data_IF_915784220670
#
_entry.id   IF_915784220670
#
_cell.length_a   1.000
_cell.length_b   1.000
_cell.length_c   1.000
_cell.angle_alpha   90.00
_cell.angle_beta   90.00
_cell.angle_gamma   90.00
#
_symmetry.space_group_name_H-M   'P 1'
#
loop_
_entity.id
_entity.type
_entity.pdbx_description
1 polymer ?
#
# COMPACT_ATOMS: atom_id res chain seq x y z
N UNK A 1 29.72 11.76 -38.43
CA UNK A 1 29.93 13.17 -38.11
C UNK A 1 28.44 13.42 -38.63
N UNK A 2 27.25 14.05 -38.11
CA UNK A 2 26.08 14.53 -38.55
C UNK A 2 25.00 14.43 -36.94
N UNK A 3 24.85 15.63 -36.25
CA UNK A 3 24.17 16.02 -35.40
C UNK A 3 22.57 15.45 -35.36
N UNK A 4 22.27 15.65 -34.04
CA UNK A 4 20.83 15.17 -34.19
C UNK A 4 19.85 16.80 -33.77
N UNK A 5 19.12 16.99 -34.63
CA UNK A 5 17.95 18.18 -34.26
C UNK A 5 17.03 18.21 -33.15
N UNK A 6 16.92 19.29 -32.91
CA UNK A 6 15.98 19.42 -31.31
C UNK A 6 15.15 20.14 -31.96
N UNK A 7 13.86 19.75 -31.09
CA UNK A 7 12.09 20.42 -31.43
C UNK A 7 12.26 20.62 -30.43
N UNK A 8 11.20 21.82 -30.40
CA UNK A 8 10.47 22.69 -29.23
C UNK A 8 9.93 22.10 -28.06
N UNK A 9 9.75 22.50 -26.78
CA UNK A 9 8.91 21.94 -25.82
C UNK A 9 8.17 23.19 -25.91
N UNK A 10 6.57 22.35 -25.75
CA UNK A 10 5.00 23.08 -25.14
C UNK A 10 4.51 22.60 -24.55
N UNK A 11 4.73 23.29 -23.01
CA UNK A 11 3.27 23.58 -22.35
C UNK A 11 3.16 22.29 -21.15
N UNK A 12 3.53 22.70 -19.94
CA UNK A 12 2.72 22.50 -18.71
C UNK A 12 1.48 21.92 -18.21
N UNK A 13 0.55 21.25 -17.46
CA UNK A 13 -0.51 20.63 -16.76
C UNK A 13 -0.51 19.89 -16.23
N UNK A 14 0.59 19.59 -15.05
CA UNK A 14 -0.06 19.98 -13.56
C UNK A 14 -0.70 19.26 -13.22
N UNK A 15 -0.27 17.80 -12.83
CA UNK A 15 -0.62 16.99 -11.15
C UNK A 15 0.21 16.25 -10.83
N UNK A 16 1.18 16.91 -10.12
CA UNK A 16 2.43 16.17 -9.36
C UNK A 16 1.73 16.20 -8.17
N UNK A 17 1.93 14.90 -7.00
CA UNK A 17 2.23 14.67 -6.49
C UNK A 17 3.09 13.59 -5.96
N UNK A 18 4.42 13.63 -6.21
CA UNK A 18 5.37 12.74 -6.36
C UNK A 18 5.69 12.67 -4.19
N UNK A 19 6.34 11.41 -4.31
CA UNK A 19 6.54 10.60 -2.75
C UNK A 19 7.55 11.50 -2.33
N UNK A 20 7.64 12.16 -1.02
CA UNK A 20 8.43 12.80 -0.22
C UNK A 20 9.92 11.61 0.48
N UNK A 21 10.70 11.75 -0.36
CA UNK A 21 11.93 11.82 0.23
C UNK A 21 12.49 12.45 1.07
N UNK A 22 13.24 12.53 2.67
CA UNK A 22 13.49 13.26 3.33
C UNK A 22 15.24 13.17 3.39
N UNK A 23 15.36 14.53 3.42
CA UNK A 23 16.89 15.01 4.38
C UNK A 23 17.18 15.84 5.27
N UNK A 24 17.83 15.67 6.76
CA UNK A 24 17.99 15.97 7.89
C UNK A 24 18.86 16.79 7.44
N UNK A 25 19.10 17.66 7.89
CA UNK A 25 19.89 18.89 9.17
C UNK A 25 19.97 20.86 8.88
N UNK A 26 19.84 20.86 10.56
CA UNK A 26 19.83 21.86 11.23
C UNK A 26 19.26 23.37 10.43
N UNK A 27 18.65 24.38 11.75
CA UNK A 27 18.95 25.57 12.17
C UNK A 27 19.77 26.13 12.51
N UNK A 28 20.23 27.59 12.38
CA UNK A 28 19.02 28.40 12.92
C UNK A 28 19.09 29.81 12.87
N UNK A 29 17.42 30.87 13.09
CA UNK A 29 17.74 32.02 13.29
C UNK A 29 17.87 32.81 11.85
N UNK A 30 16.94 34.07 11.82
CA UNK A 30 15.92 35.10 12.99
C UNK A 30 15.48 36.19 11.92
N UNK A 31 14.22 36.72 12.12
CA UNK A 31 13.72 37.98 12.62
C UNK A 31 13.26 38.63 11.12
N UNK A 32 12.38 39.04 10.68
CA UNK A 32 11.83 40.10 10.64
C UNK A 32 10.78 40.10 10.44
N UNK A 33 9.84 41.18 11.03
CA UNK A 33 8.07 41.30 11.25
C UNK A 33 7.67 42.30 9.87
N UNK A 34 6.59 41.87 9.54
CA UNK A 34 5.45 42.46 8.26
C UNK A 34 4.26 41.92 8.79
N UNK A 35 3.34 42.73 9.73
CA UNK A 35 2.12 42.13 9.67
C UNK A 35 1.42 42.36 7.95
N UNK A 36 0.95 40.96 7.93
CA UNK A 36 -0.15 40.46 6.83
C UNK A 36 -1.29 40.45 7.08
N UNK A 37 -2.17 41.12 7.39
CA UNK A 37 -3.82 40.53 7.48
C UNK A 37 -4.23 40.10 6.75
N UNK A 38 -4.48 38.68 6.70
CA UNK A 38 -4.90 37.56 6.26
C UNK A 38 -6.33 37.33 6.71
N UNK A 39 -7.75 37.85 6.06
CA UNK A 39 -8.70 37.69 5.74
C UNK A 39 -9.06 36.29 6.40
N UNK A 40 -9.71 35.30 7.06
CA UNK A 40 -9.77 34.02 7.30
C UNK A 40 -10.71 33.39 6.01
N UNK A 41 -10.09 32.84 5.22
CA UNK A 41 -10.73 32.14 4.09
C UNK A 41 -11.42 31.01 4.79
N UNK A 42 -12.77 30.94 4.40
CA UNK A 42 -13.57 29.90 5.17
C UNK A 42 -12.83 28.69 4.89
N UNK A 43 -12.56 28.17 6.07
CA UNK A 43 -12.41 26.54 6.78
C UNK A 43 -13.21 25.97 5.42
N UNK A 44 -12.50 25.00 4.38
CA UNK A 44 -13.24 24.08 3.81
C UNK A 44 -13.06 23.37 4.84
N UNK A 45 -14.22 22.72 5.30
CA UNK A 45 -14.13 21.57 6.06
C UNK A 45 -13.75 20.43 5.09
N UNK A 46 -12.69 19.72 5.42
CA UNK A 46 -12.12 18.89 4.97
C UNK A 46 -12.98 17.56 5.20
N UNK A 47 -13.93 16.95 4.87
CA UNK A 47 -14.91 15.47 5.18
C UNK A 47 -13.47 14.57 5.56
N UNK A 48 -13.51 13.73 6.17
CA UNK A 48 -12.83 12.66 6.48
C UNK A 48 -14.06 11.88 5.71
N UNK A 49 -13.50 11.44 4.66
CA UNK A 49 -13.90 10.26 3.64
C UNK A 49 -13.52 9.00 4.29
N UNK A 50 -14.13 8.46 5.31
CA UNK A 50 -13.54 7.36 5.44
C UNK A 50 -13.86 6.31 4.40
N UNK A 51 -13.09 6.38 3.89
CA UNK A 51 -13.04 4.99 2.42
C UNK A 51 -13.30 3.60 2.72
N UNK A 52 -14.41 3.34 2.17
CA UNK A 52 -15.25 2.13 2.82
C UNK A 52 -14.31 0.99 1.70
N UNK A 53 -13.96 1.66 0.45
CA UNK A 53 -13.66 0.80 -0.38
C UNK A 53 -11.92 0.86 -0.51
N UNK A 54 -11.63 0.18 -0.83
CA UNK A 54 -9.95 -0.42 -1.28
C UNK A 54 -9.84 -0.59 -2.79
N UNK A 55 -8.64 -0.05 -3.73
CA UNK A 55 -8.38 -0.89 -4.53
C UNK A 55 -7.62 -2.11 -4.24
N UNK A 56 -7.86 -2.71 -5.29
CA UNK A 56 -7.12 -4.87 -5.63
C UNK A 56 -7.01 -4.90 -6.99
N UNK A 57 -5.97 -5.69 -7.29
CA UNK A 57 -5.50 -5.66 -8.74
C UNK A 57 -5.67 -7.36 -8.83
N UNK A 58 -6.32 -7.61 -10.08
CA UNK A 58 -6.81 -8.67 -10.48
C UNK A 58 -5.71 -9.02 -11.45
N UNK A 59 -4.45 -10.12 -11.68
CA UNK A 59 -4.31 -10.66 -12.84
C UNK A 59 -4.72 -11.52 -13.18
N UNK A 60 -4.59 -11.28 -14.59
CA UNK A 60 -5.12 -12.37 -15.38
C UNK A 60 -4.17 -13.40 -16.46
N UNK A 61 -4.81 -13.97 -17.40
CA UNK A 61 -3.93 -14.44 -19.07
C UNK A 61 -2.73 -13.60 -19.39
N UNK A 62 -1.49 -13.79 -19.79
CA UNK A 62 -1.07 -12.82 -20.28
C UNK A 62 -0.65 -11.21 -19.56
N UNK A 63 0.42 -10.81 -20.07
CA UNK A 63 0.73 -9.34 -18.79
C UNK A 63 -0.22 -8.49 -18.97
N UNK A 64 -1.09 -9.05 -18.48
CA UNK A 64 -2.79 -8.28 -18.00
C UNK A 64 -3.05 -8.32 -16.36
N UNK A 65 -2.97 -7.30 -16.06
CA UNK A 65 -3.60 -6.89 -14.98
C UNK A 65 -4.87 -5.29 -14.68
N UNK A 66 -5.85 -5.58 -13.90
CA UNK A 66 -6.98 -4.78 -13.82
C UNK A 66 -6.44 -3.99 -12.30
N UNK A 67 -7.06 -2.95 -11.99
CA UNK A 67 -7.19 -2.77 -10.73
C UNK A 67 -9.23 -2.09 -10.56
N UNK A 68 -9.23 -2.62 -9.16
CA UNK A 68 -11.06 -2.72 -9.02
C UNK A 68 -10.76 -1.75 -7.80
N UNK A 69 -12.11 -1.21 -7.57
CA UNK A 69 -12.64 -0.71 -6.41
C UNK A 69 -13.55 -1.70 -5.54
N UNK A 70 -13.05 -2.26 -4.77
CA UNK A 70 -13.82 -3.31 -3.85
C UNK A 70 -13.99 -2.51 -2.25
N UNK A 71 -15.31 -2.70 -1.84
CA UNK A 71 -15.42 -3.09 -0.21
C UNK A 71 -14.29 -3.30 0.39
N UNK A 72 -13.79 -2.79 1.84
CA UNK A 72 -12.40 -3.34 2.63
C UNK A 72 -13.02 -4.76 3.25
N UNK A 73 -12.87 -5.50 3.37
CA UNK A 73 -12.85 -7.11 3.81
C UNK A 73 -12.89 -6.86 5.56
N UNK A 74 -13.61 -7.63 6.11
CA UNK A 74 -13.61 -7.63 7.41
C UNK A 74 -13.51 -8.77 7.83
N UNK A 75 -12.04 -9.19 9.17
CA UNK A 75 -11.62 -10.56 9.42
C UNK A 75 -12.50 -11.14 10.35
N UNK A 76 -12.62 -12.26 9.69
CA UNK A 76 -13.45 -13.10 10.10
C UNK A 76 -12.50 -14.12 11.50
N UNK A 77 -13.26 -15.34 12.34
CA UNK A 77 -12.61 -16.09 13.13
C UNK A 77 -11.24 -16.47 13.12
N UNK A 78 -10.54 -16.40 13.74
CA UNK A 78 -8.56 -16.39 13.38
C UNK A 78 -7.77 -15.64 12.53
N UNK A 79 -8.57 -14.34 11.62
CA UNK A 79 -8.22 -13.89 10.78
C UNK A 79 -7.47 -12.32 11.57
N UNK A 80 -6.55 -11.81 10.40
CA UNK A 80 -6.22 -10.49 10.99
C UNK A 80 -6.64 -10.02 9.58
N UNK A 81 -7.21 -8.86 9.50
CA UNK A 81 -6.85 -7.86 8.52
C UNK A 81 -5.86 -6.81 8.61
N UNK A 82 -4.93 -6.65 7.18
CA UNK A 82 -3.57 -5.83 7.33
C UNK A 82 -3.78 -5.38 6.53
N UNK A 83 -3.33 -3.65 6.65
CA UNK A 83 -3.02 -2.60 5.94
C UNK A 83 -1.84 -3.29 5.33
N UNK A 84 -1.82 -3.35 3.83
CA UNK A 84 -0.39 -3.56 3.01
C UNK A 84 0.42 -2.54 3.09
N UNK A 85 1.75 -2.72 3.33
CA UNK A 85 2.75 -1.76 2.63
C UNK A 85 3.69 -2.40 1.91
N UNK A 86 4.20 -3.52 1.80
CA UNK A 86 4.74 -4.51 0.71
C UNK A 86 4.24 -5.68 0.38
N UNK A 87 3.99 -6.19 -0.94
CA UNK A 87 3.59 -7.26 -1.18
C UNK A 87 4.21 -8.00 -2.21
N UNK A 88 4.95 -9.30 -1.85
CA UNK A 88 6.11 -10.19 -2.62
C UNK A 88 5.04 -10.56 -3.99
N UNK A 89 5.94 -10.44 -4.85
CA UNK A 89 5.46 -11.31 -6.28
C UNK A 89 6.03 -12.29 -6.09
N UNK A 90 6.05 -13.64 -6.74
CA UNK A 90 6.28 -14.95 -7.02
C UNK A 90 6.21 -16.02 -8.23
N UNK A 91 6.49 -16.48 -8.85
CA UNK A 91 6.38 -17.27 -10.36
C UNK A 91 4.97 -17.99 -10.44
N UNK A 92 4.38 -17.96 -9.35
CA UNK A 92 3.10 -18.64 -9.21
C UNK A 92 1.98 -17.83 -9.78
N UNK A 93 2.14 -16.04 -9.35
CA UNK A 93 1.37 -15.36 -9.17
C UNK A 93 0.62 -14.91 -11.06
N UNK A 94 1.93 -14.81 -12.07
CA UNK A 94 1.41 -14.85 -13.49
C UNK A 94 1.57 -16.21 -13.78
N UNK A 95 1.90 -17.54 -13.68
CA UNK A 95 1.40 -18.56 -13.98
C UNK A 95 0.34 -19.29 -13.57
N UNK A 96 -0.68 -18.89 -12.36
CA UNK A 96 -1.58 -19.65 -11.69
C UNK A 96 -3.18 -19.23 -13.10
N UNK A 97 -3.11 -17.60 -13.05
CA UNK A 97 -3.61 -17.08 -14.32
C UNK A 97 -3.29 -17.64 -15.83
N UNK A 98 -2.60 -18.60 -16.28
CA UNK A 98 -2.61 -18.67 -17.33
C UNK A 98 -3.68 -20.41 -17.55
N UNK A 99 -3.83 -21.02 -16.41
CA UNK A 99 -4.70 -22.10 -16.71
C UNK A 99 -5.65 -21.81 -15.16
N UNK A 100 -6.11 -20.87 -14.95
CA UNK A 100 -7.36 -20.60 -13.97
C UNK A 100 -8.04 -19.50 -14.20
N UNK A 101 -8.69 -18.48 -13.35
CA UNK A 101 -9.68 -18.02 -13.49
C UNK A 101 -8.94 -16.47 -13.44
N UNK A 102 -8.91 -14.91 -13.69
CA UNK A 102 -8.52 -14.18 -13.48
C UNK A 102 -8.48 -13.66 -11.80
N UNK A 103 -7.69 -13.45 -10.90
CA UNK A 103 -7.51 -13.55 -9.40
C UNK A 103 -7.03 -12.59 -8.79
N UNK A 104 -6.41 -12.01 -7.69
CA UNK A 104 -6.09 -11.42 -6.23
C UNK A 104 -5.26 -12.72 -6.47
N UNK A 105 -3.81 -13.19 -6.86
CA UNK A 105 -2.94 -13.66 -6.58
C UNK A 105 -1.94 -13.31 -5.91
N UNK A 106 -2.20 -12.50 -4.88
CA UNK A 106 -0.73 -11.97 -4.19
C UNK A 106 -0.70 -12.65 -2.68
N UNK A 107 -0.35 -13.18 -2.46
CA UNK A 107 0.10 -13.94 -0.72
C UNK A 107 0.88 -13.58 -0.04
N UNK A 108 2.38 -12.72 -0.21
CA UNK A 108 3.19 -12.49 0.54
C UNK A 108 2.12 -11.05 1.05
N UNK A 109 2.42 -10.89 2.47
CA UNK A 109 2.35 -9.73 2.92
C UNK A 109 2.84 -9.34 4.34
N UNK A 110 3.43 -7.87 3.73
CA UNK A 110 4.60 -7.14 4.99
C UNK A 110 3.24 -6.27 4.91
N UNK A 111 2.94 -5.73 6.58
CA UNK A 111 2.17 -4.46 6.41
C UNK A 111 2.09 -4.11 8.09
N UNK A 112 0.66 -3.79 8.28
CA UNK A 112 0.50 -2.71 9.71
C UNK A 112 -1.45 -3.62 10.13
N UNK A 113 -1.25 -4.36 11.07
CA UNK A 113 -2.75 -5.03 11.60
C UNK A 113 -3.91 -3.37 11.45
N UNK A 114 -4.47 -3.88 10.73
CA UNK A 114 -5.94 -2.48 10.61
C UNK A 114 -6.92 -3.00 11.63
N UNK A 115 -7.53 -5.07 12.15
CA UNK A 115 -8.20 -5.23 12.63
C UNK A 115 -8.05 -6.60 12.92
N UNK A 116 -8.36 -7.17 13.53
CA UNK A 116 -8.47 -8.44 14.21
C UNK A 116 -10.03 -9.22 14.17
N UNK A 117 -10.08 -10.20 14.11
CA UNK A 117 -11.09 -11.00 14.41
C UNK A 117 -11.17 -11.46 15.35
N UNK A 118 -12.41 -12.62 15.32
CA UNK A 118 -13.10 -13.51 16.70
C UNK A 118 -11.96 -14.57 17.14
N UNK A 119 -11.19 -14.33 18.24
CA UNK A 119 -10.59 -15.21 19.05
C UNK A 119 -9.10 -14.98 18.83
N UNK A 120 -8.67 -13.84 17.90
CA UNK A 120 -7.08 -13.96 17.45
C UNK A 120 -6.96 -13.13 18.90
N UNK A 121 -5.41 -13.51 19.70
CA UNK A 121 -5.50 -12.65 20.68
C UNK A 121 -3.93 -12.43 20.70
N UNK A 122 -3.29 -12.55 19.82
CA UNK A 122 -1.28 -12.58 19.50
C UNK A 122 -1.61 -10.76 19.03
N UNK A 123 -2.52 -10.41 18.57
CA UNK A 123 -2.48 -9.50 17.80
C UNK A 123 -3.41 -8.34 17.68
N UNK A 124 -3.15 -6.73 17.40
CA UNK A 124 -4.01 -5.64 17.48
C UNK A 124 -3.53 -5.00 16.75
N UNK A 125 -4.23 -3.50 16.24
CA UNK A 125 -4.44 -3.14 15.83
C UNK A 125 -2.87 -2.15 15.71
N UNK A 126 -2.40 -1.58 14.77
CA UNK A 126 -1.04 -0.60 14.71
C UNK A 126 0.16 -1.83 15.22
N UNK A 127 0.18 -3.21 15.12
CA UNK A 127 1.61 -4.18 14.99
C UNK A 127 1.88 -4.22 13.76
N UNK A 128 2.85 -4.39 13.54
CA UNK A 128 3.99 -4.50 12.74
C UNK A 128 3.90 -5.44 12.11
N UNK A 129 3.38 -6.79 11.00
CA UNK A 129 3.21 -8.05 10.47
C UNK A 129 3.94 -7.97 9.42
N UNK A 130 4.27 -9.53 9.62
CA UNK A 130 4.13 -9.82 7.89
C UNK A 130 3.49 -11.57 7.95
N UNK A 131 2.91 -11.40 7.29
CA UNK A 131 1.95 -12.73 6.88
C UNK A 131 1.96 -13.88 5.34
N UNK A 132 1.43 -14.63 5.46
CA UNK A 132 1.52 -15.58 4.24
C UNK A 132 -0.59 -15.79 4.05
N UNK A 133 -0.60 -15.29 3.12
CA UNK A 133 -2.28 -15.26 2.79
C UNK A 133 -2.80 -16.80 2.63
N UNK A 134 -4.03 -17.19 2.47
CA UNK A 134 -4.69 -18.28 2.22
C UNK A 134 -4.64 -18.26 0.55
N UNK A 135 -3.72 -19.31 0.01
CA UNK A 135 -3.56 -19.20 -1.39
C UNK A 135 -4.81 -19.51 -1.98
N UNK A 136 -5.44 -18.87 -3.25
CA UNK A 136 -6.28 -19.08 -4.07
C UNK A 136 -7.61 -18.54 -3.24
N UNK A 137 -7.47 -18.26 -1.70
CA UNK A 137 -8.71 -17.44 -1.26
C UNK A 137 -8.97 -16.07 -1.51
N UNK A 138 -10.09 -15.36 -1.73
CA UNK A 138 -10.26 -13.75 -1.93
C UNK A 138 -9.71 -12.78 -0.67
N UNK A 139 -9.16 -11.65 -1.15
CA UNK A 139 -8.18 -10.51 -0.37
C UNK A 139 -7.35 -10.97 -0.01
N UNK A 140 -6.36 -11.15 -0.88
CA UNK A 140 -5.16 -11.58 -0.70
C UNK A 140 -4.15 -9.90 -1.34
N UNK A 141 -2.80 -10.13 -1.43
CA UNK A 141 -1.97 -8.87 -1.21
C UNK A 141 -1.99 -7.79 -1.98
N UNK A 142 -2.56 -8.32 -3.14
CA UNK A 142 -2.34 -7.29 -4.35
C UNK A 142 -3.12 -6.43 -4.18
N UNK A 143 -3.27 -5.97 -2.70
CA UNK A 143 -4.40 -5.01 -2.75
C UNK A 143 -4.48 -3.80 -0.88
N UNK A 144 -4.95 -2.77 -1.00
CA UNK A 144 -4.32 -2.08 -0.14
C UNK A 144 -4.52 -2.95 1.49
N UNK A 145 -5.94 -3.83 1.43
CA UNK A 145 -5.90 -4.45 2.31
C UNK A 145 -5.78 -5.47 2.12
N UNK A 146 -5.37 -6.70 2.96
CA UNK A 146 -5.85 -8.31 2.88
C UNK A 146 -5.60 -9.27 4.08
N UNK A 147 -6.38 -10.13 3.98
CA UNK A 147 -6.97 -10.72 5.05
C UNK A 147 -5.51 -11.97 5.42
N UNK A 148 -5.22 -12.62 6.58
CA UNK A 148 -4.31 -13.93 6.87
C UNK A 148 -4.63 -14.02 7.89
N UNK A 149 -4.74 -15.62 8.42
CA UNK A 149 -4.44 -16.17 9.06
C UNK A 149 -3.85 -15.91 10.35
N UNK A 150 -4.30 -15.48 11.76
CA UNK A 150 -3.42 -15.50 12.61
C UNK A 150 -2.04 -16.20 12.92
N UNK A 151 -2.53 -17.71 12.67
CA UNK A 151 -1.15 -18.81 12.59
C UNK A 151 -0.48 -18.45 11.64
N UNK A 152 -0.81 -18.34 10.38
CA UNK A 152 0.22 -17.71 9.33
C UNK A 152 0.90 -16.28 9.55
N UNK A 153 0.79 -15.28 10.68
CA UNK A 153 1.35 -14.18 10.68
C UNK A 153 2.10 -14.00 11.94
N UNK A 154 3.21 -12.72 11.59
CA UNK A 154 4.06 -12.83 12.60
C UNK A 154 4.48 -11.51 13.00
N UNK A 155 4.52 -11.23 14.25
CA UNK A 155 5.12 -9.93 14.29
C UNK A 155 6.46 -9.51 13.81
N UNK A 156 7.20 -8.17 13.18
CA UNK A 156 8.09 -7.66 12.58
C UNK A 156 8.63 -7.02 13.64
N UNK A 157 10.06 -7.41 13.69
CA UNK A 157 10.97 -6.11 14.99
C UNK A 157 10.88 -5.48 14.68
N UNK A 158 11.29 -4.25 15.11
CA UNK A 158 11.33 -2.69 14.65
C UNK A 158 12.25 -2.26 13.86
N UNK A 159 13.72 -2.80 13.79
CA UNK A 159 14.46 -2.81 13.14
C UNK A 159 14.57 -3.31 11.85
N UNK A 160 13.24 -4.28 11.49
CA UNK A 160 13.75 -5.18 10.17
C UNK A 160 12.46 -4.67 9.96
N UNK A 161 12.51 -3.26 8.15
CA UNK A 161 11.97 -2.82 7.59
C UNK A 161 11.12 -4.09 6.44
N UNK A 162 9.61 -3.25 6.14
CA UNK A 162 8.70 -4.39 5.23
C UNK A 162 9.05 -4.61 4.16
N UNK A 163 10.17 -3.95 3.24
CA UNK A 163 10.71 -4.59 2.22
C UNK A 163 11.60 -5.79 2.33
N UNK A 164 12.53 -5.46 3.28
CA UNK A 164 13.60 -6.49 3.84
C UNK A 164 12.80 -7.77 3.95
N UNK A 165 12.00 -8.09 4.70
CA UNK A 165 11.23 -9.22 5.29
C UNK A 165 10.78 -10.26 3.97
N UNK A 166 10.22 -9.18 3.07
CA UNK A 166 9.76 -9.74 1.87
C UNK A 166 10.61 -10.12 0.59
N UNK A 167 12.04 -9.56 0.96
CA UNK A 167 13.06 -9.87 -0.08
C UNK A 167 13.65 -10.67 0.19
N UNK A 168 13.79 -11.09 2.04
CA UNK A 168 14.83 -12.11 1.97
C UNK A 168 13.62 -13.47 2.24
N UNK A 169 12.47 -13.73 2.42
CA UNK A 169 11.24 -14.54 2.14
C UNK A 169 11.71 -15.75 0.90
N UNK A 170 12.68 -15.12 -0.18
CA UNK A 170 12.24 -15.50 -1.35
C UNK A 170 13.75 -16.33 -1.75
#
# INVERSE_FOLDING_TARGET
MTAPTVLPRTSRNLYNRAVKIYSWRSRPASINCCHLYIRPRTQRKFTTSTRFNMKEAIVAKGPKVTIHDVPIPKPGTSQVLIKVVYSGSNPKDWKRPQIGDPHNSGDDIAGIVEAVGNGVLEFKKGDRVAAFHEMMAPHGSFAEYAIAWDYTTFHLPEKTSFEEVILESK
#
